data_IF_627418002386
#
_entry.id   IF_627418002386
#
_cell.length_a   1.000
_cell.length_b   1.000
_cell.length_c   1.000
_cell.angle_alpha   90.00
_cell.angle_beta   90.00
_cell.angle_gamma   90.00
#
_symmetry.space_group_name_H-M   'P 1'
#
loop_
_entity.id
_entity.type
_entity.pdbx_description
1 polymer ?
#
# COMPACT_ATOMS: atom_id res chain seq x y z
N UNK A 1 2.91 2.09 9.04
CA UNK A 1 3.03 3.43 9.63
C UNK A 1 4.28 3.41 10.70
N UNK A 2 4.06 2.99 11.66
CA UNK A 2 5.52 2.51 13.11
C UNK A 2 6.66 2.34 12.21
N UNK A 3 6.84 1.79 11.03
CA UNK A 3 8.41 1.52 10.64
C UNK A 3 9.20 2.53 9.86
N UNK A 4 8.33 3.65 9.14
CA UNK A 4 8.90 4.47 8.84
C UNK A 4 9.78 5.69 10.19
N UNK A 5 8.78 5.71 10.97
CA UNK A 5 8.83 6.54 12.08
C UNK A 5 10.05 6.40 13.09
N UNK A 6 10.19 4.96 13.21
CA UNK A 6 11.47 4.09 14.09
C UNK A 6 12.66 3.97 13.23
N UNK A 7 12.50 4.03 11.40
CA UNK A 7 13.91 3.81 11.17
C UNK A 7 14.09 5.22 10.70
N UNK A 8 13.54 6.53 10.70
CA UNK A 8 14.08 7.61 10.45
C UNK A 8 14.99 8.33 12.17
N UNK A 9 14.10 7.72 13.64
CA UNK A 9 14.22 8.20 14.70
C UNK A 9 15.31 7.42 15.30
N UNK A 10 15.48 6.34 15.04
CA UNK A 10 16.50 5.56 16.21
C UNK A 10 18.05 5.24 15.73
N UNK A 11 18.44 6.36 15.36
CA UNK A 11 19.83 6.69 14.77
C UNK A 11 21.08 5.25 15.35
N UNK A 12 20.90 4.59 16.25
CA UNK A 12 22.11 3.45 16.09
C UNK A 12 22.03 2.04 15.54
N UNK A 13 20.73 2.13 14.66
CA UNK A 13 20.06 0.69 13.65
C UNK A 13 20.04 0.88 12.66
N UNK A 14 20.55 2.63 12.21
CA UNK A 14 20.37 2.93 10.79
C UNK A 14 21.41 4.34 10.50
N UNK A 15 22.37 4.07 10.62
CA UNK A 15 23.23 6.03 10.54
C UNK A 15 23.64 6.45 9.55
N UNK A 16 22.93 5.63 8.63
CA UNK A 16 23.31 6.22 6.63
C UNK A 16 21.64 6.67 6.37
N UNK A 17 20.94 6.54 7.17
CA UNK A 17 19.78 7.22 6.64
C UNK A 17 19.37 8.76 7.08
N UNK A 18 19.57 9.74 5.68
CA UNK A 18 19.59 10.69 5.75
C UNK A 18 18.12 11.15 5.92
N UNK A 19 17.36 10.67 5.13
CA UNK A 19 16.16 10.63 4.65
C UNK A 19 15.08 9.81 4.24
N UNK A 20 14.00 10.39 3.34
CA UNK A 20 13.07 9.56 3.10
C UNK A 20 13.41 8.64 1.41
N UNK A 21 14.55 9.11 1.05
CA UNK A 21 14.93 9.24 -0.32
C UNK A 21 15.99 7.49 0.07
N UNK A 22 16.25 7.20 1.30
CA UNK A 22 17.02 6.53 1.42
C UNK A 22 16.63 5.37 1.80
N UNK A 23 15.10 5.06 2.29
CA UNK A 23 14.28 4.30 2.52
C UNK A 23 13.32 3.34 1.35
N UNK A 24 12.90 2.33 1.16
CA UNK A 24 12.29 1.52 0.67
C UNK A 24 10.94 1.36 1.52
N UNK A 25 9.69 1.44 1.01
CA UNK A 25 8.48 0.68 1.89
C UNK A 25 7.75 -0.12 1.01
N UNK A 26 7.54 -1.37 1.12
CA UNK A 26 6.81 -2.42 0.64
C UNK A 26 5.11 -2.25 1.81
N UNK A 27 3.94 -2.28 1.04
CA UNK A 27 3.19 -2.07 2.16
C UNK A 27 2.18 -2.90 1.39
N UNK A 28 1.66 -4.22 2.04
CA UNK A 28 0.93 -5.36 1.84
C UNK A 28 -0.26 -5.40 2.33
N UNK A 29 -1.47 -5.17 1.76
CA UNK A 29 -2.45 -4.60 1.95
C UNK A 29 -3.82 -6.42 1.71
N UNK A 30 -4.47 -6.39 2.94
CA UNK A 30 -5.52 -7.13 2.21
C UNK A 30 -6.48 -6.52 1.65
N UNK A 31 -7.51 -7.91 0.98
CA UNK A 31 -8.57 -7.42 -0.35
C UNK A 31 -9.44 -6.14 0.42
N UNK A 32 -9.32 -5.53 -0.60
CA UNK A 32 -10.85 -4.39 -0.07
C UNK A 32 -12.07 -4.66 0.20
N UNK A 33 -12.07 -4.37 0.98
CA UNK A 33 -13.98 -4.89 1.32
C UNK A 33 -14.84 -4.79 0.86
N UNK A 34 -15.45 -5.43 -0.09
CA UNK A 34 -16.72 -4.04 -0.91
C UNK A 34 -18.07 -4.38 0.32
N UNK A 35 -18.32 -2.68 0.52
CA UNK A 35 -19.30 -2.81 1.40
C UNK A 35 -20.47 -3.38 1.19
N UNK A 36 -21.12 -4.78 1.97
CA UNK A 36 -22.37 -5.19 1.23
C UNK A 36 -23.42 -4.56 2.29
N UNK A 37 -24.19 -3.85 1.81
CA UNK A 37 -25.61 -3.32 2.36
C UNK A 37 -26.62 -4.25 2.30
N UNK A 38 -26.99 -4.32 3.70
CA UNK A 38 -27.89 -5.27 3.39
C UNK A 38 -29.47 -5.06 2.92
N UNK A 39 -30.57 -5.92 2.86
CA UNK A 39 -31.48 -5.39 1.67
C UNK A 39 -32.34 -4.22 2.69
N UNK A 40 -32.32 -4.04 3.82
CA UNK A 40 -33.01 -3.15 4.10
C UNK A 40 -32.09 -1.76 4.23
N UNK A 41 -31.12 -2.00 3.72
CA UNK A 41 -29.91 -0.44 3.82
C UNK A 41 -28.82 -0.12 4.69
N UNK A 42 -29.01 -1.25 5.77
CA UNK A 42 -28.06 -1.21 7.24
C UNK A 42 -27.18 -1.81 6.58
N UNK A 43 -25.90 -1.22 6.83
CA UNK A 43 -24.87 -1.94 7.52
C UNK A 43 -24.30 -2.92 7.81
N UNK A 44 -23.74 -3.80 7.87
CA UNK A 44 -23.24 -4.81 8.89
C UNK A 44 -22.07 -4.19 9.93
N UNK A 45 -22.23 -4.61 11.48
CA UNK A 45 -20.69 -4.14 12.03
C UNK A 45 -19.90 -4.39 11.38
N UNK A 46 -19.57 -5.91 10.80
CA UNK A 46 -18.39 -6.52 10.12
C UNK A 46 -18.27 -5.30 8.71
N UNK A 47 -18.80 -4.95 8.14
CA UNK A 47 -18.62 -4.04 6.82
C UNK A 47 -18.67 -2.92 7.40
N UNK A 48 -19.14 -2.22 8.09
CA UNK A 48 -18.49 -0.93 8.92
C UNK A 48 -17.10 -0.94 9.29
N UNK A 49 -16.39 -1.74 9.99
CA UNK A 49 -15.48 -2.09 10.82
C UNK A 49 -14.49 -2.32 9.76
N UNK A 50 -14.65 -2.79 8.41
CA UNK A 50 -14.35 -2.95 7.21
C UNK A 50 -13.99 -2.18 6.50
N UNK A 51 -14.87 -1.20 6.26
CA UNK A 51 -14.83 0.34 5.63
C UNK A 51 -13.69 1.51 6.49
N UNK A 52 -13.91 1.37 7.96
CA UNK A 52 -13.00 2.09 8.51
C UNK A 52 -11.48 1.38 8.38
N UNK A 53 -11.46 0.27 8.29
CA UNK A 53 -10.18 0.10 8.32
C UNK A 53 -9.38 0.17 6.79
N UNK A 54 -10.51 -0.20 5.26
CA UNK A 54 -10.13 0.89 4.08
C UNK A 54 -9.38 1.67 4.34
N UNK A 55 -10.36 2.49 5.37
CA UNK A 55 -10.10 3.78 5.16
C UNK A 55 -9.13 4.37 5.80
N UNK A 56 -8.54 3.78 7.04
CA UNK A 56 -7.29 3.61 7.62
C UNK A 56 -5.98 3.55 6.90
N UNK A 57 -5.72 2.54 6.16
CA UNK A 57 -5.37 2.12 4.81
C UNK A 57 -5.30 3.56 3.85
N UNK A 58 -5.93 3.15 3.20
CA UNK A 58 -6.37 4.97 2.75
C UNK A 58 -5.39 6.14 2.90
N UNK A 59 -5.73 6.51 3.66
CA UNK A 59 -5.21 7.78 4.68
C UNK A 59 -3.65 7.48 4.43
N UNK A 60 -3.29 5.95 5.03
CA UNK A 60 -2.01 6.01 5.03
C UNK A 60 -1.15 5.85 3.92
N UNK A 61 -1.63 5.21 2.56
CA UNK A 61 -1.71 5.09 1.00
C UNK A 61 -1.44 6.88 0.76
N UNK A 62 -2.17 8.15 1.38
CA UNK A 62 -1.64 9.00 0.57
C UNK A 62 -0.91 9.93 1.72
N UNK A 63 -0.55 9.91 2.66
CA UNK A 63 0.52 10.43 3.41
C UNK A 63 1.76 9.74 2.80
N UNK A 64 2.23 8.54 2.43
CA UNK A 64 2.92 8.10 2.19
C UNK A 64 3.07 8.35 0.83
N UNK A 65 2.47 8.53 -0.36
CA UNK A 65 2.49 8.99 -1.81
C UNK A 65 2.72 10.12 -1.63
N UNK A 66 2.45 10.90 -0.99
CA UNK A 66 2.68 12.28 -0.56
C UNK A 66 4.78 12.62 0.21
N UNK A 67 4.71 11.82 1.15
CA UNK A 67 6.32 11.69 1.80
C UNK A 67 7.08 10.82 0.63
N UNK A 68 7.22 9.89 -0.41
CA UNK A 68 7.68 9.45 -1.49
C UNK A 68 7.36 10.57 -3.01
N UNK A 69 6.91 11.34 -2.63
CA UNK A 69 6.16 11.81 -3.79
C UNK A 69 7.31 12.83 -5.08
N UNK A 70 8.60 12.54 -3.92
CA UNK A 70 10.33 12.80 -4.77
C UNK A 70 10.70 11.91 -5.32
N UNK A 71 10.53 10.55 -5.11
CA UNK A 71 11.33 9.21 -4.82
C UNK A 71 9.82 8.28 -5.41
N UNK A 72 9.47 8.14 -6.23
CA UNK A 72 7.97 7.74 -6.15
C UNK A 72 8.07 6.27 -6.36
N UNK A 73 9.62 5.34 -6.62
CA UNK A 73 9.56 4.18 -6.65
C UNK A 73 9.71 3.81 -5.17
N UNK A 74 10.31 4.27 -4.30
CA UNK A 74 10.41 4.26 -3.50
C UNK A 74 9.49 3.54 -1.91
N UNK A 75 8.11 3.89 -2.65
CA UNK A 75 7.02 2.91 -2.04
C UNK A 75 5.99 2.28 -3.18
N UNK A 76 5.56 0.80 -2.80
CA UNK A 76 4.83 0.03 -3.35
C UNK A 76 4.35 -0.51 -2.77
N UNK A 77 2.57 -0.11 -2.62
CA UNK A 77 1.77 -0.79 -2.49
C UNK A 77 0.90 -1.99 -3.01
N UNK A 78 1.09 -3.15 -2.66
CA UNK A 78 0.42 -4.21 -3.21
C UNK A 78 -0.96 -4.20 -2.52
N UNK A 79 -2.19 -4.25 -2.92
CA UNK A 79 -3.48 -4.54 -2.81
C UNK A 79 -4.31 -5.69 -3.87
N UNK A 80 -5.01 -6.42 -3.29
CA UNK A 80 -4.99 -7.33 -4.11
C UNK A 80 -7.03 -7.27 -4.53
N UNK A 81 -7.37 -7.23 -5.50
CA UNK A 81 -8.74 -6.40 -6.12
C UNK A 81 -9.73 -7.33 -6.00
N UNK A 82 -9.77 -8.06 -4.96
CA UNK A 82 -11.07 -8.77 -4.66
C UNK A 82 -11.26 -9.67 -5.41
N UNK A 83 -9.60 -10.06 -5.88
CA UNK A 83 -9.83 -11.52 -6.29
C UNK A 83 -9.71 -12.39 -4.48
N UNK A 84 -10.36 -13.76 -5.03
CA UNK A 84 -11.26 -15.07 -4.32
C UNK A 84 -9.31 -15.17 -3.10
N UNK A 85 -9.25 -15.32 -2.06
CA UNK A 85 -7.98 -15.60 -1.81
C UNK A 85 -7.63 -17.25 -1.36
N UNK A 86 -7.67 -17.55 -3.20
CA UNK A 86 -7.32 -18.78 -3.16
C UNK A 86 -5.73 -18.94 -3.61
N UNK A 87 -5.10 -17.98 -4.40
CA UNK A 87 -3.87 -17.94 -5.02
C UNK A 87 -3.36 -16.90 -5.21
N UNK A 88 -1.93 -17.00 -4.05
CA UNK A 88 -1.27 -15.67 -4.11
C UNK A 88 -0.24 -15.13 -5.27
N UNK A 89 -0.31 -15.32 -6.50
CA UNK A 89 0.03 -15.60 -7.76
C UNK A 89 -0.54 -14.90 -8.43
N UNK A 90 -2.24 -14.62 -8.34
CA UNK A 90 -3.38 -13.98 -8.81
C UNK A 90 -3.20 -12.53 -8.38
N UNK A 91 -2.62 -12.51 -7.60
CA UNK A 91 -2.89 -11.05 -6.54
C UNK A 91 -1.38 -10.37 -7.15
N UNK A 92 -0.36 -11.32 -7.49
CA UNK A 92 0.49 -10.49 -8.28
C UNK A 92 0.77 -10.12 -9.73
N UNK A 93 -0.28 -11.49 -10.28
CA UNK A 93 -0.61 -10.88 -11.85
C UNK A 93 -1.43 -9.76 -12.26
N UNK A 94 -1.98 -9.01 -10.98
CA UNK A 94 -3.13 -8.10 -11.08
C UNK A 94 -2.53 -6.73 -10.94
N UNK A 95 -3.40 -5.77 -12.01
CA UNK A 95 -2.40 -4.36 -12.62
C UNK A 95 -1.87 -3.51 -11.21
N UNK A 96 -1.30 -3.42 -10.96
CA UNK A 96 -0.93 -2.39 -9.88
C UNK A 96 -1.54 -1.46 -9.83
N UNK A 97 -1.62 -0.57 -8.53
CA UNK A 97 -2.07 0.75 -8.32
C UNK A 97 -1.17 1.56 -7.72
N UNK A 98 -0.85 2.33 -8.47
CA UNK A 98 0.04 3.79 -7.71
C UNK A 98 -0.50 4.61 -7.03
N UNK A 99 -0.47 5.36 -5.92
CA UNK A 99 -0.70 6.38 -4.83
C UNK A 99 0.31 7.55 -5.42
N UNK A 100 -0.82 8.71 -6.52
CA UNK A 100 0.31 9.88 -6.43
C UNK A 100 -0.40 10.89 -5.16
N UNK A 101 0.80 12.02 -4.93
CA UNK A 101 0.58 12.78 -4.33
C UNK A 101 -1.02 13.77 -4.48
N UNK A 102 -1.20 14.18 -3.18
CA UNK A 102 -2.66 14.61 -3.50
C UNK A 102 -3.82 13.78 -3.40
N UNK A 103 -3.50 12.53 -3.54
CA UNK A 103 -4.71 11.76 -3.20
C UNK A 103 -5.07 11.11 -5.05
N UNK A 104 -4.38 11.03 -6.10
CA UNK A 104 -4.82 10.95 -7.14
C UNK A 104 -4.52 9.30 -6.79
N UNK A 105 -5.34 8.36 -7.51
CA UNK A 105 -5.06 7.11 -7.85
C UNK A 105 -4.76 6.60 -9.44
N UNK A 106 -3.70 6.35 -9.94
CA UNK A 106 -3.73 5.18 -11.42
C UNK A 106 -3.61 3.78 -11.46
N UNK A 107 -4.32 2.97 -12.39
CA UNK A 107 -3.60 1.81 -12.16
C UNK A 107 -2.31 1.91 -13.26
N UNK A 108 -1.74 1.34 -12.74
CA UNK A 108 -0.31 0.60 -13.67
C UNK A 108 -0.40 0.26 -14.54
N UNK A 109 0.19 -0.29 -15.59
CA UNK A 109 0.29 -0.60 -16.73
C UNK A 109 1.22 -2.26 -16.32
N UNK A 110 1.81 -1.89 -15.77
CA UNK A 110 2.39 -3.00 -14.75
C UNK A 110 1.87 -3.98 -13.86
N UNK A 111 1.96 -5.23 -13.56
CA UNK A 111 2.01 -5.78 -12.70
C UNK A 111 2.27 -6.19 -11.18
N UNK A 112 1.67 -5.75 -9.68
CA UNK A 112 2.35 -6.39 -8.87
C UNK A 112 3.32 -6.96 -8.57
N UNK A 113 4.01 -8.22 -9.90
CA UNK A 113 4.93 -8.97 -9.98
C UNK A 113 6.07 -8.05 -10.16
N UNK A 114 6.03 -7.42 -11.36
CA UNK A 114 6.84 -6.88 -11.94
C UNK A 114 7.30 -5.40 -10.87
N UNK A 115 6.22 -5.01 -10.14
CA UNK A 115 6.72 -3.88 -9.46
C UNK A 115 7.55 -4.26 -8.06
N UNK A 116 7.30 -5.46 -7.44
CA UNK A 116 7.71 -6.13 -6.37
C UNK A 116 9.37 -6.54 -6.91
N UNK A 117 9.46 -6.68 -8.06
CA UNK A 117 10.73 -7.45 -8.71
C UNK A 117 11.71 -6.67 -8.98
N UNK A 118 11.30 -5.40 -9.63
CA UNK A 118 11.78 -3.55 -10.02
C UNK A 118 12.27 -3.27 -8.51
N UNK A 119 11.17 -3.23 -7.26
CA UNK A 119 11.76 -2.83 -5.80
C UNK A 119 12.84 -4.12 -5.31
N UNK A 120 12.90 -5.22 -5.64
CA UNK A 120 13.85 -6.30 -5.34
C UNK A 120 15.28 -5.83 -5.75
N UNK A 121 15.25 -5.50 -6.66
CA UNK A 121 16.46 -4.83 -8.08
C UNK A 121 17.19 -3.87 -7.01
N UNK A 122 16.31 -2.40 -6.21
CA UNK A 122 16.62 -1.87 -5.97
C UNK A 122 17.48 -2.20 -4.70
N UNK A 123 17.08 -3.54 -3.79
CA UNK A 123 17.19 -3.78 -2.43
C UNK A 123 18.83 -4.67 -2.48
N UNK A 124 19.13 -4.81 -3.60
CA UNK A 124 20.77 -5.25 -4.05
C UNK A 124 21.64 -4.29 -4.94
#
# INVERSE_FOLDING_TARGET
AAAVTHVLHNNPAFPTVAGVDDILVLSIGDASSKIKLNRNGCLSPASFIAAVMDGAAETTDQFLANAFGRNPDGYVRVQPNGVKKNNGTEALAERGVKMFPFGGKRLLTETNGEMIGKFGQRLV
#
